data_IF_879593593525
#
_entry.id   IF_879593593525
#
_cell.length_a   1.000
_cell.length_b   1.000
_cell.length_c   1.000
_cell.angle_alpha   90.00
_cell.angle_beta   90.00
_cell.angle_gamma   90.00
#
_symmetry.space_group_name_H-M   'P 1'
#
loop_
_entity.id
_entity.type
_entity.pdbx_description
1 polymer ?
#
# COMPACT_ATOMS: atom_id res chain seq x y z
N UNK A 1 2.45 31.24 -22.34
CA UNK A 1 2.36 30.21 -22.06
C UNK A 1 3.54 29.58 -21.18
N UNK A 2 3.50 28.92 -20.36
CA UNK A 2 4.75 28.50 -19.68
C UNK A 2 5.22 27.11 -20.08
N UNK A 3 6.33 26.48 -20.13
CA UNK A 3 7.27 25.84 -20.86
C UNK A 3 6.47 23.99 -20.43
N UNK A 4 6.15 23.97 -19.57
CA UNK A 4 5.14 23.12 -19.06
C UNK A 4 3.99 22.62 -19.28
N UNK A 5 3.47 23.63 -19.76
CA UNK A 5 1.53 23.48 -20.05
C UNK A 5 2.11 23.33 -21.66
N UNK A 6 3.41 23.60 -22.78
CA UNK A 6 3.83 23.61 -24.22
C UNK A 6 4.18 21.90 -24.19
N UNK A 7 4.97 21.45 -23.15
CA UNK A 7 5.61 19.88 -23.53
C UNK A 7 3.88 19.10 -23.16
N UNK A 8 2.76 19.33 -21.62
CA UNK A 8 1.71 18.62 -21.80
C UNK A 8 1.11 18.73 -22.62
N UNK A 9 0.38 19.41 -23.72
CA UNK A 9 0.01 19.84 -24.83
C UNK A 9 0.64 19.10 -25.72
N UNK A 10 1.70 19.14 -25.97
CA UNK A 10 2.49 18.60 -26.93
C UNK A 10 2.27 16.71 -26.92
N UNK A 11 2.29 16.47 -25.49
CA UNK A 11 1.89 15.05 -24.82
C UNK A 11 0.55 14.98 -25.42
N UNK A 12 -0.31 15.81 -25.27
CA UNK A 12 -1.84 15.45 -25.47
C UNK A 12 -2.08 14.83 -27.06
N UNK A 13 -1.12 15.63 -27.80
CA UNK A 13 -1.30 15.24 -29.41
C UNK A 13 -0.78 14.05 -29.79
N UNK A 14 0.86 13.96 -28.96
CA UNK A 14 1.03 12.95 -29.21
C UNK A 14 1.75 11.71 -27.99
N UNK A 15 0.74 10.93 -27.80
CA UNK A 15 1.02 9.80 -26.64
C UNK A 15 2.25 9.21 -26.57
N UNK A 16 3.13 8.95 -25.92
CA UNK A 16 4.16 7.91 -26.23
C UNK A 16 5.54 8.53 -26.51
N UNK A 17 5.56 10.04 -26.97
CA UNK A 17 7.03 10.58 -27.21
C UNK A 17 8.06 10.47 -26.72
N UNK A 18 9.15 10.45 -26.95
CA UNK A 18 10.04 10.56 -26.38
C UNK A 18 10.87 11.45 -25.87
N UNK A 19 11.64 11.95 -25.03
CA UNK A 19 12.14 13.25 -24.67
C UNK A 19 13.35 13.83 -25.63
N UNK A 20 13.69 12.92 -26.31
CA UNK A 20 14.47 13.83 -28.09
C UNK A 20 13.36 14.15 -28.67
N UNK A 21 12.20 13.62 -29.15
CA UNK A 21 11.01 14.07 -30.05
C UNK A 21 10.67 15.09 -29.50
N UNK A 22 10.43 15.64 -27.85
CA UNK A 22 9.48 16.67 -27.73
C UNK A 22 10.80 18.22 -27.64
N UNK A 23 12.16 17.27 -27.53
CA UNK A 23 12.92 18.55 -27.19
C UNK A 23 13.51 18.77 -28.99
N UNK A 24 13.22 17.96 -29.91
CA UNK A 24 13.21 18.38 -31.25
C UNK A 24 12.01 19.11 -31.66
N UNK A 25 11.27 19.06 -31.56
CA UNK A 25 9.30 19.78 -31.62
C UNK A 25 9.12 20.87 -31.40
N UNK A 26 9.95 21.55 -29.81
CA UNK A 26 9.76 22.10 -28.81
C UNK A 26 10.89 23.52 -29.43
N UNK A 27 11.92 22.95 -29.78
CA UNK A 27 13.09 23.71 -29.61
C UNK A 27 14.03 23.37 -28.61
N UNK A 28 13.80 22.95 -27.94
CA UNK A 28 14.14 22.75 -26.11
C UNK A 28 15.02 22.00 -25.60
N UNK A 29 16.47 22.18 -25.09
CA UNK A 29 17.31 21.17 -24.51
C UNK A 29 16.74 20.02 -24.35
N UNK A 30 17.65 18.97 -24.59
CA UNK A 30 17.09 17.95 -23.97
C UNK A 30 17.06 17.22 -22.48
N UNK A 31 17.86 18.18 -21.45
CA UNK A 31 18.62 17.94 -20.51
C UNK A 31 16.63 18.78 -19.59
N UNK A 32 16.44 20.06 -20.19
CA UNK A 32 15.50 21.17 -19.44
C UNK A 32 13.82 19.69 -19.51
N UNK A 33 14.03 19.12 -21.29
CA UNK A 33 12.75 18.18 -21.18
C UNK A 33 12.64 17.13 -20.21
N UNK A 34 14.19 16.66 -20.12
CA UNK A 34 13.94 15.80 -18.86
C UNK A 34 13.68 16.22 -17.95
N UNK A 35 14.50 16.98 -17.28
CA UNK A 35 13.78 17.92 -16.05
C UNK A 35 12.53 18.41 -15.56
N UNK A 36 11.77 18.83 -16.85
CA UNK A 36 10.11 19.18 -16.87
C UNK A 36 9.76 17.63 -16.35
N UNK A 37 10.02 16.75 -17.77
CA UNK A 37 9.15 15.63 -17.52
C UNK A 37 9.55 14.98 -16.00
N UNK A 38 10.50 14.85 -15.65
CA UNK A 38 10.61 14.59 -14.32
C UNK A 38 9.86 15.29 -13.07
N UNK A 39 9.67 16.81 -13.16
CA UNK A 39 8.97 17.20 -12.37
C UNK A 39 7.57 17.33 -12.72
N UNK A 40 7.00 16.78 -14.11
CA UNK A 40 5.86 16.25 -14.23
C UNK A 40 5.13 15.25 -13.92
N UNK A 41 6.35 14.46 -14.07
CA UNK A 41 5.85 12.91 -13.18
C UNK A 41 5.91 12.99 -11.95
N UNK A 42 6.77 13.41 -10.98
CA UNK A 42 6.36 14.13 -9.47
C UNK A 42 5.35 14.34 -9.15
N UNK A 43 4.71 15.46 -10.12
CA UNK A 43 3.22 16.02 -9.71
C UNK A 43 2.44 14.99 -9.84
N UNK A 44 2.79 14.01 -10.80
CA UNK A 44 1.62 13.37 -11.30
C UNK A 44 0.73 13.26 -13.19
N UNK A 45 1.16 14.38 -13.54
CA UNK A 45 0.30 14.68 -14.40
C UNK A 45 1.06 13.94 -15.76
N UNK A 46 2.14 13.67 -15.96
CA UNK A 46 2.88 12.55 -16.88
C UNK A 46 3.38 11.53 -16.08
N UNK A 47 2.67 10.10 -17.38
CA UNK A 47 3.70 8.86 -16.72
C UNK A 47 4.44 8.25 -18.01
N UNK A 48 5.55 7.24 -17.67
CA UNK A 48 6.28 7.11 -18.78
C UNK A 48 5.62 5.58 -19.34
N UNK A 49 5.43 5.56 -20.25
CA UNK A 49 5.01 4.25 -21.27
C UNK A 49 5.46 3.17 -21.25
N UNK A 50 5.23 1.66 -21.52
CA UNK A 50 6.16 0.43 -21.60
C UNK A 50 7.08 0.77 -22.77
N UNK A 51 6.96 1.42 -23.70
CA UNK A 51 7.91 1.61 -24.99
C UNK A 51 9.42 2.71 -24.40
N UNK A 52 9.09 3.37 -23.65
CA UNK A 52 9.91 4.51 -22.99
C UNK A 52 9.90 5.94 -23.12
N UNK A 53 8.94 5.77 -24.06
CA UNK A 53 7.86 7.83 -23.49
C UNK A 53 6.44 8.13 -22.56
N UNK A 54 6.53 9.14 -22.89
CA UNK A 54 5.91 9.71 -21.88
C UNK A 54 3.94 10.11 -22.36
N UNK A 55 3.61 9.81 -21.22
CA UNK A 55 1.72 9.79 -21.94
C UNK A 55 1.19 10.75 -20.64
N UNK A 56 0.16 11.96 -20.35
CA UNK A 56 -0.84 12.65 -19.89
C UNK A 56 -1.51 11.86 -19.11
N UNK A 57 -1.28 12.11 -18.08
CA UNK A 57 -2.80 11.31 -17.35
C UNK A 57 -3.52 12.77 -16.69
N UNK A 58 -5.29 12.37 -17.48
CA UNK A 58 -5.79 13.07 -18.27
C UNK A 58 -6.80 13.48 -16.66
N UNK A 59 -6.60 12.83 -15.45
CA UNK A 59 -7.09 13.48 -14.13
C UNK A 59 -7.12 14.52 -13.31
N UNK A 60 -5.64 15.12 -13.41
CA UNK A 60 -5.22 16.44 -12.99
C UNK A 60 -5.25 17.51 -14.00
N UNK A 61 -5.82 17.42 -15.27
CA UNK A 61 -5.78 18.81 -15.89
C UNK A 61 -6.93 19.70 -15.51
N UNK A 62 -8.44 19.32 -14.55
CA UNK A 62 -9.43 19.66 -14.64
C UNK A 62 -9.56 20.73 -14.07
N UNK A 63 -8.20 20.90 -12.81
CA UNK A 63 -8.49 21.76 -11.28
C UNK A 63 -7.50 23.25 -11.62
N UNK A 64 -7.24 23.30 -13.03
CA UNK A 64 -6.23 24.34 -12.85
C UNK A 64 -6.63 25.20 -14.40
N UNK A 65 -7.36 25.11 -15.07
CA UNK A 65 -7.90 26.08 -16.20
C UNK A 65 -9.64 26.12 -16.60
N UNK A 66 -10.70 26.42 -15.88
CA UNK A 66 -11.53 27.40 -16.40
C UNK A 66 -11.98 28.32 -15.84
N UNK A 67 -11.06 30.09 -16.07
CA UNK A 67 -10.89 31.13 -16.43
C UNK A 67 -10.53 31.40 -17.82
N UNK A 68 -11.54 31.03 -18.55
CA UNK A 68 -11.71 32.14 -19.89
C UNK A 68 -12.74 32.31 -19.85
N UNK A 69 -13.88 33.88 -19.50
CA UNK A 69 -14.83 34.42 -20.07
C UNK A 69 -14.23 34.80 -21.39
N UNK A 70 -15.43 35.19 -22.37
CA UNK A 70 -15.14 35.85 -23.50
C UNK A 70 -16.33 35.46 -24.38
N UNK A 71 -16.89 35.70 -25.46
CA UNK A 71 -18.31 36.90 -25.06
C UNK A 71 -18.89 36.13 -26.31
N UNK A 72 -20.40 36.49 -26.42
CA UNK A 72 -21.50 35.86 -27.48
C UNK A 72 -20.75 36.69 -28.72
N UNK A 73 -21.52 35.94 -29.71
CA UNK A 73 -21.78 36.42 -30.98
C UNK A 73 -20.49 35.87 -32.26
N UNK A 74 -21.24 35.20 -33.41
CA UNK A 74 -21.33 35.07 -34.36
C UNK A 74 -21.64 33.85 -34.91
N UNK A 75 -22.70 34.26 -36.05
CA UNK A 75 -23.73 32.52 -36.86
C UNK A 75 -22.88 32.12 -37.47
N UNK A 76 -22.48 31.03 -37.74
CA UNK A 76 -22.40 30.43 -38.95
C UNK A 76 -23.46 28.99 -39.04
N UNK A 77 -24.65 28.76 -39.88
CA UNK A 77 -25.28 27.94 -39.85
C UNK A 77 -24.69 26.75 -41.06
N UNK A 78 -24.63 25.80 -40.64
CA UNK A 78 -24.92 24.49 -41.13
C UNK A 78 -25.54 23.43 -40.51
N UNK A 79 -27.24 23.42 -41.48
CA UNK A 79 -27.74 22.56 -41.05
C UNK A 79 -27.40 20.67 -41.62
N UNK A 80 -27.66 19.67 -40.42
CA UNK A 80 -28.07 18.42 -40.54
C UNK A 80 -27.83 17.43 -39.52
N UNK A 81 -28.56 17.56 -38.46
CA UNK A 81 -27.98 16.53 -37.50
C UNK A 81 -29.29 15.63 -36.07
N UNK A 82 -30.48 16.25 -36.85
CA UNK A 82 -31.94 16.16 -35.92
C UNK A 82 -32.22 14.99 -35.61
N UNK A 83 -31.22 14.12 -35.81
CA UNK A 83 -31.41 12.63 -35.15
C UNK A 83 -30.18 12.24 -34.17
N UNK A 84 -29.14 13.06 -33.94
CA UNK A 84 -27.80 12.78 -32.68
C UNK A 84 -28.40 13.96 -31.60
N UNK A 85 -28.83 15.16 -31.86
CA UNK A 85 -29.23 15.89 -30.51
C UNK A 85 -29.80 15.46 -29.54
N UNK A 86 -30.60 14.44 -30.17
CA UNK A 86 -32.03 13.75 -29.41
C UNK A 86 -31.71 12.52 -28.48
N UNK A 87 -30.68 11.84 -29.37
CA UNK A 87 -30.02 10.65 -28.41
C UNK A 87 -28.93 11.06 -27.72
N UNK A 88 -27.64 11.98 -28.16
CA UNK A 88 -27.19 12.46 -27.24
C UNK A 88 -27.74 13.25 -25.60
N UNK A 89 -29.28 14.07 -25.87
CA UNK A 89 -29.75 14.76 -24.94
C UNK A 89 -30.21 13.27 -23.89
N UNK A 90 -30.74 12.60 -24.46
CA UNK A 90 -31.38 11.32 -23.83
C UNK A 90 -30.08 10.87 -22.86
N UNK A 91 -28.47 10.09 -23.70
CA UNK A 91 -27.51 9.65 -22.73
C UNK A 91 -26.75 10.41 -21.57
N UNK A 92 -26.83 12.11 -22.07
CA UNK A 92 -26.62 13.34 -21.20
C UNK A 92 -27.51 13.11 -19.86
N UNK A 93 -29.21 12.74 -20.01
CA UNK A 93 -30.03 12.54 -18.88
C UNK A 93 -29.86 11.68 -17.72
N UNK A 94 -29.54 10.23 -18.69
CA UNK A 94 -29.01 8.90 -17.82
C UNK A 94 -28.05 9.57 -17.22
N UNK A 95 -27.36 9.95 -17.89
CA UNK A 95 -25.25 10.43 -16.84
C UNK A 95 -26.32 11.13 -16.20
N UNK A 96 -26.58 12.28 -16.08
CA UNK A 96 -26.76 12.92 -14.88
C UNK A 96 -27.84 12.48 -14.06
N UNK A 97 -28.35 11.67 -14.35
CA UNK A 97 -29.68 10.86 -13.39
C UNK A 97 -28.79 9.53 -12.58
N UNK A 98 -27.74 8.58 -13.17
CA UNK A 98 -26.52 8.26 -12.59
C UNK A 98 -25.76 8.92 -11.53
N UNK A 99 -25.30 10.07 -11.99
CA UNK A 99 -24.22 10.97 -11.13
C UNK A 99 -25.06 11.50 -9.69
N UNK A 100 -26.13 11.76 -9.82
CA UNK A 100 -27.41 11.99 -8.76
C UNK A 100 -27.45 10.91 -7.69
N UNK A 101 -27.62 9.75 -8.28
CA UNK A 101 -27.48 8.56 -7.27
C UNK A 101 -26.10 8.18 -6.83
N UNK A 102 -25.51 8.20 -7.62
CA UNK A 102 -23.98 8.30 -6.64
C UNK A 102 -23.63 9.35 -6.01
N UNK A 103 -24.03 10.35 -6.29
CA UNK A 103 -24.06 11.39 -4.99
C UNK A 103 -24.77 11.16 -3.78
N UNK A 104 -25.71 10.54 -4.13
CA UNK A 104 -27.12 9.99 -2.59
C UNK A 104 -26.41 9.23 -2.21
N UNK A 105 -25.47 7.98 -2.85
CA UNK A 105 -24.69 6.92 -2.36
C UNK A 105 -23.55 7.20 -1.31
N UNK A 106 -22.80 8.58 -2.35
CA UNK A 106 -22.08 8.89 -1.48
C UNK A 106 -22.13 9.82 -0.29
N UNK A 107 -23.15 10.54 0.02
CA UNK A 107 -23.56 11.12 1.07
C UNK A 107 -24.30 9.96 2.25
N UNK A 108 -25.15 9.32 1.51
CA UNK A 108 -25.42 8.25 2.41
C UNK A 108 -23.84 7.41 3.54
N UNK A 109 -23.18 7.16 2.31
CA UNK A 109 -21.99 6.63 3.02
C UNK A 109 -21.15 7.49 3.80
N UNK A 110 -21.27 8.69 3.59
CA UNK A 110 -20.84 9.96 4.43
C UNK A 110 -21.33 9.44 5.83
N UNK A 111 -22.83 9.66 5.67
CA UNK A 111 -23.07 9.61 6.97
C UNK A 111 -23.30 8.45 7.51
N UNK A 112 -23.34 7.15 7.26
CA UNK A 112 -22.44 6.09 7.98
C UNK A 112 -21.50 6.17 8.90
N UNK A 113 -20.32 6.69 7.90
CA UNK A 113 -18.92 6.59 8.49
C UNK A 113 -18.86 7.48 9.46
N UNK A 114 -19.66 8.59 9.47
CA UNK A 114 -20.14 9.91 10.48
C UNK A 114 -20.83 9.00 12.11
N UNK A 115 -21.71 8.40 11.40
CA UNK A 115 -22.12 7.54 12.53
C UNK A 115 -20.73 6.07 13.43
N UNK A 116 -20.50 5.96 12.37
CA UNK A 116 -18.96 4.94 12.71
C UNK A 116 -18.46 5.81 14.08
N UNK A 117 -17.59 6.50 13.74
CA UNK A 117 -17.33 7.40 13.97
C UNK A 117 -17.40 7.55 15.25
N UNK A 118 -18.59 8.54 15.55
CA UNK A 118 -19.46 8.33 16.56
C UNK A 118 -19.40 7.99 17.62
N UNK A 119 -19.90 6.17 17.04
CA UNK A 119 -19.88 5.03 18.15
C UNK A 119 -18.83 4.62 18.77
N UNK A 120 -17.56 4.89 17.32
CA UNK A 120 -15.83 4.71 17.77
C UNK A 120 -16.01 5.95 19.54
N UNK A 121 -16.00 7.07 19.10
CA UNK A 121 -15.87 8.59 20.00
C UNK A 121 -16.33 8.01 21.39
N UNK A 122 -17.68 7.46 21.23
CA UNK A 122 -18.52 7.36 22.67
C UNK A 122 -17.58 5.71 23.21
N UNK A 123 -17.05 4.54 22.40
CA UNK A 123 -16.53 3.75 23.01
C UNK A 123 -14.92 4.13 23.42
N UNK A 124 -14.55 5.05 22.84
CA UNK A 124 -12.98 5.38 22.97
C UNK A 124 -13.39 6.42 24.90
N UNK A 125 -14.31 7.11 25.19
CA UNK A 125 -14.90 8.06 25.74
C UNK A 125 -15.00 7.05 26.86
N UNK A 126 -16.15 5.73 27.05
CA UNK A 126 -16.35 5.29 28.05
C UNK A 126 -14.98 3.97 28.32
N UNK A 127 -14.29 3.50 27.40
CA UNK A 127 -12.60 3.37 27.98
C UNK A 127 -12.18 3.92 29.05
N UNK A 128 -11.69 5.61 28.43
CA UNK A 128 -11.24 6.78 29.15
C UNK A 128 -11.96 6.69 30.92
N UNK A 129 -12.95 6.10 30.77
CA UNK A 129 -13.63 6.48 32.19
C UNK A 129 -13.81 5.31 33.20
N UNK A 130 -12.70 4.49 32.67
CA UNK A 130 -12.40 3.33 34.05
C UNK A 130 -10.90 3.69 34.35
N UNK A 131 -10.60 4.90 35.49
CA UNK A 131 -9.92 5.26 36.19
C UNK A 131 -9.70 4.44 37.12
N UNK A 132 -8.91 3.10 37.09
CA UNK A 132 -8.16 2.23 38.19
C UNK A 132 -7.63 1.21 37.56
N UNK A 133 -6.60 1.52 37.48
CA UNK A 133 -5.31 0.99 37.75
C UNK A 133 -3.91 1.85 36.91
N UNK A 134 -3.16 2.76 37.38
CA UNK A 134 -1.92 2.74 37.61
C UNK A 134 -1.33 4.39 37.66
N UNK A 135 -0.94 4.42 39.28
CA UNK A 135 0.21 5.02 40.09
C UNK A 135 1.05 4.49 41.13
N UNK A 136 2.21 4.67 40.47
CA UNK A 136 2.97 4.56 41.08
C UNK A 136 4.47 4.33 40.16
N UNK A 137 5.27 5.88 40.22
CA UNK A 137 6.43 5.82 38.93
C UNK A 137 7.61 5.12 39.72
N UNK A 138 8.41 4.50 38.90
CA UNK A 138 9.74 4.50 37.79
C UNK A 138 11.01 4.89 38.81
N UNK A 139 12.24 4.99 38.35
CA UNK A 139 12.81 5.04 37.47
C UNK A 139 13.66 3.76 37.03
N UNK A 140 14.22 3.92 35.47
CA UNK A 140 14.87 3.70 34.38
C UNK A 140 14.46 2.42 33.33
N UNK A 141 13.43 3.18 32.69
CA UNK A 141 14.15 2.61 31.05
C UNK A 141 13.29 1.60 30.36
N UNK A 142 11.79 2.28 29.77
CA UNK A 142 11.57 1.59 28.62
C UNK A 142 10.17 0.33 28.47
N UNK A 143 9.00 1.13 29.41
CA UNK A 143 7.99 0.13 28.95
C UNK A 143 7.03 1.05 28.12
N UNK A 144 6.63 -0.56 27.92
CA UNK A 144 5.26 -0.95 26.83
C UNK A 144 4.62 -1.94 27.62
N UNK A 145 3.82 -1.45 28.63
CA UNK A 145 2.12 -1.99 29.06
C UNK A 145 1.38 -1.72 29.12
N UNK A 146 1.06 -2.13 27.75
CA UNK A 146 -1.01 -2.14 27.94
C UNK A 146 -1.48 -3.36 28.33
N UNK A 147 -2.57 -3.74 29.16
CA UNK A 147 -3.13 -4.41 30.09
C UNK A 147 -3.23 -5.93 29.09
N UNK A 148 -2.48 -6.54 29.45
CA UNK A 148 -2.49 -8.19 29.03
C UNK A 148 -3.15 -8.70 30.42
N UNK A 149 -4.59 -8.47 30.37
CA UNK A 149 -5.19 -9.31 31.33
C UNK A 149 -6.27 -10.70 31.15
N UNK A 150 -5.29 -11.51 30.18
CA UNK A 150 -5.65 -12.68 29.50
C UNK A 150 -3.99 -12.58 28.89
N UNK A 151 -3.33 -13.65 29.92
CA UNK A 151 -1.74 -13.80 29.97
C UNK A 151 -2.16 -14.85 28.74
N UNK A 152 -1.50 -14.18 26.77
CA UNK A 152 -1.86 -14.75 25.89
C UNK A 152 -1.00 -16.24 25.97
N UNK A 153 -1.59 -17.07 26.06
CA UNK A 153 -1.15 -18.35 26.61
C UNK A 153 -0.03 -19.03 25.08
N UNK A 154 -0.93 -18.52 23.95
CA UNK A 154 0.15 -19.02 22.71
C UNK A 154 1.60 -17.67 22.52
N UNK A 155 1.51 -16.95 23.50
CA UNK A 155 2.60 -15.95 23.80
C UNK A 155 3.99 -16.69 24.94
N UNK A 156 3.26 -17.14 25.81
CA UNK A 156 3.78 -17.86 26.78
C UNK A 156 4.49 -19.02 26.27
N UNK A 157 3.92 -20.07 25.53
CA UNK A 157 3.77 -20.92 25.10
C UNK A 157 5.04 -21.03 23.97
N UNK A 158 5.16 -20.20 23.26
CA UNK A 158 5.91 -19.27 22.29
C UNK A 158 7.17 -18.91 22.75
N UNK A 159 7.44 -18.19 23.87
CA UNK A 159 8.68 -17.70 24.90
C UNK A 159 9.05 -19.04 25.20
N UNK A 160 8.57 -20.02 25.46
CA UNK A 160 9.00 -21.41 26.39
C UNK A 160 9.53 -22.47 25.48
N UNK A 161 8.82 -22.35 24.35
CA UNK A 161 8.86 -23.55 23.05
C UNK A 161 9.97 -22.94 22.15
N UNK A 162 10.00 -21.59 21.98
CA UNK A 162 10.26 -20.78 20.80
C UNK A 162 9.58 -21.08 19.42
N UNK A 163 9.61 -22.53 19.17
CA UNK A 163 8.42 -22.88 17.80
C UNK A 163 7.46 -23.72 18.71
N UNK A 164 5.95 -24.04 17.64
CA UNK A 164 4.92 -24.03 17.81
C UNK A 164 4.32 -24.88 16.58
N UNK A 165 3.95 -25.48 16.44
CA UNK A 165 2.85 -25.89 15.05
C UNK A 165 1.95 -25.54 15.02
N UNK A 166 1.26 -24.89 13.35
CA UNK A 166 -0.20 -23.92 13.54
C UNK A 166 -0.97 -24.54 14.17
N UNK A 167 -1.51 -26.09 14.29
CA UNK A 167 -2.49 -26.88 14.73
C UNK A 167 -2.03 -26.73 16.24
N UNK A 168 -1.42 -26.38 16.69
CA UNK A 168 -1.58 -26.04 18.10
C UNK A 168 -1.82 -24.92 18.82
N UNK A 169 -0.81 -23.67 17.49
CA UNK A 169 -1.21 -22.54 17.78
C UNK A 169 -2.60 -22.11 17.86
N UNK A 170 -3.16 -22.62 16.94
CA UNK A 170 -4.92 -22.49 16.85
C UNK A 170 -5.09 -22.35 18.18
N UNK A 171 -4.89 -23.92 18.68
CA UNK A 171 -5.99 -24.04 19.55
C UNK A 171 -5.50 -23.38 21.01
N UNK A 172 -4.60 -22.86 21.10
CA UNK A 172 -3.72 -21.82 22.44
C UNK A 172 -4.17 -20.32 22.39
N UNK A 173 -5.08 -19.97 20.85
CA UNK A 173 -5.39 -18.83 20.81
C UNK A 173 -6.54 -18.41 21.08
N UNK A 174 -6.79 -17.76 21.49
CA UNK A 174 -8.27 -16.84 21.47
C UNK A 174 -8.34 -15.60 20.49
N UNK A 175 -7.47 -15.16 20.53
CA UNK A 175 -7.50 -14.25 18.86
C UNK A 175 -6.75 -14.77 17.36
N UNK A 176 -7.19 -14.26 16.51
CA UNK A 176 -6.88 -14.84 14.94
C UNK A 176 -5.38 -14.58 15.10
N UNK A 177 -4.25 -15.97 14.74
CA UNK A 177 -3.14 -16.04 14.63
C UNK A 177 -2.58 -14.93 13.95
N UNK A 178 -3.01 -14.47 12.89
CA UNK A 178 -3.09 -13.42 12.09
C UNK A 178 -2.59 -12.07 12.98
N UNK A 179 -3.49 -12.31 14.01
CA UNK A 179 -3.18 -10.66 14.65
C UNK A 179 -1.75 -10.63 15.11
N UNK A 180 -1.27 -11.97 16.07
CA UNK A 180 0.19 -11.52 16.32
C UNK A 180 1.32 -11.97 15.37
N UNK A 181 1.11 -12.24 13.69
CA UNK A 181 1.47 -12.05 12.75
C UNK A 181 2.25 -10.29 12.52
N UNK A 182 1.11 -9.89 12.45
CA UNK A 182 0.71 -8.85 11.78
C UNK A 182 0.98 -7.49 12.98
N UNK A 183 1.26 -7.55 14.55
CA UNK A 183 1.89 -7.12 15.26
C UNK A 183 3.77 -7.87 15.48
N UNK A 184 3.53 -8.45 14.57
CA UNK A 184 5.10 -8.51 14.46
C UNK A 184 5.41 -9.64 15.66
N UNK A 185 5.22 -10.00 16.19
CA UNK A 185 5.23 -11.30 17.61
C UNK A 185 5.60 -12.67 16.66
N UNK A 186 5.28 -13.11 16.38
CA UNK A 186 5.39 -14.26 15.50
C UNK A 186 5.81 -14.47 13.80
N UNK A 187 6.70 -15.52 13.32
CA UNK A 187 6.37 -15.56 11.87
C UNK A 187 6.26 -16.75 11.65
N UNK A 188 5.44 -16.73 10.26
CA UNK A 188 4.81 -18.26 10.27
C UNK A 188 6.16 -19.04 9.29
N UNK A 189 6.55 -19.75 9.31
CA UNK A 189 7.52 -20.64 8.40
C UNK A 189 7.06 -22.14 8.20
N UNK A 190 6.66 -22.42 6.83
CA UNK A 190 5.52 -23.47 6.59
C UNK A 190 4.45 -24.05 7.14
N UNK A 191 4.98 -24.95 8.29
CA UNK A 191 3.79 -25.70 9.27
C UNK A 191 4.04 -25.01 10.73
N UNK A 192 4.77 -24.31 10.99
CA UNK A 192 5.08 -23.67 12.03
C UNK A 192 5.13 -22.30 12.43
N UNK A 193 5.07 -21.95 13.46
CA UNK A 193 5.10 -20.31 13.63
C UNK A 193 5.96 -20.50 14.91
N UNK A 194 7.19 -19.45 14.90
CA UNK A 194 8.34 -19.10 15.15
C UNK A 194 8.15 -18.02 15.91
N UNK A 195 8.37 -17.75 17.45
CA UNK A 195 8.64 -16.51 17.82
C UNK A 195 9.78 -15.62 17.12
N UNK A 196 9.55 -14.23 16.77
CA UNK A 196 10.54 -13.04 16.25
C UNK A 196 11.82 -12.87 16.41
N UNK A 197 12.20 -13.20 17.72
CA UNK A 197 13.37 -12.99 18.37
C UNK A 197 14.01 -14.41 18.14
N UNK A 198 13.69 -15.41 18.47
CA UNK A 198 14.25 -16.62 17.67
C UNK A 198 14.71 -16.60 16.52
N UNK A 199 13.45 -16.77 15.52
CA UNK A 199 13.96 -16.44 14.28
C UNK A 199 15.01 -15.80 13.38
N UNK A 200 15.10 -14.02 14.25
CA UNK A 200 16.40 -13.75 13.77
C UNK A 200 17.47 -13.83 14.45
N UNK A 201 17.35 -14.75 15.45
CA UNK A 201 18.73 -15.23 16.09
C UNK A 201 19.12 -16.74 15.46
N UNK A 202 18.29 -17.20 14.83
CA UNK A 202 18.42 -18.61 14.06
C UNK A 202 19.60 -17.94 12.56
N UNK A 203 18.50 -16.07 11.97
CA UNK A 203 18.56 -15.87 10.95
C UNK A 203 20.31 -15.52 11.08
N UNK A 204 20.89 -15.16 12.06
CA UNK A 204 22.06 -14.79 12.21
C UNK A 204 23.40 -15.65 12.39
N UNK A 205 22.97 -17.00 12.49
CA UNK A 205 23.71 -17.92 12.47
C UNK A 205 23.96 -18.40 10.89
N UNK A 206 23.17 -17.89 9.98
CA UNK A 206 23.48 -18.57 8.76
C UNK A 206 24.67 -17.54 8.24
N UNK A 207 26.09 -17.95 7.44
CA UNK A 207 25.70 -19.75 6.90
C UNK A 207 26.04 -20.46 7.92
N UNK A 208 25.40 -21.88 7.85
CA UNK A 208 25.46 -22.33 8.67
C UNK A 208 26.35 -24.01 8.10
N UNK A 209 27.13 -24.22 8.56
CA UNK A 209 28.27 -25.48 7.22
C UNK A 209 27.06 -26.82 7.78
N UNK A 210 27.19 -27.40 6.76
CA UNK A 210 26.33 -29.33 7.46
C UNK A 210 26.81 -29.51 8.41
N UNK A 211 28.34 -29.78 8.73
CA UNK A 211 29.26 -30.16 9.81
C UNK A 211 28.48 -29.48 11.21
N UNK A 212 27.94 -27.96 11.28
CA UNK A 212 27.33 -27.53 12.38
C UNK A 212 26.01 -27.68 12.56
N UNK A 213 25.44 -28.12 11.76
CA UNK A 213 23.67 -28.37 11.50
C UNK A 213 23.16 -30.03 12.78
N UNK A 214 24.34 -30.66 13.30
CA UNK A 214 24.53 -30.99 14.61
C UNK A 214 24.16 -30.76 15.80
N UNK A 215 25.15 -29.68 15.71
CA UNK A 215 24.90 -28.92 16.77
C UNK A 215 23.91 -27.58 17.04
N UNK A 216 22.91 -27.43 16.10
CA UNK A 216 21.89 -27.07 16.26
C UNK A 216 21.01 -27.38 17.51
N UNK A 217 20.34 -26.71 18.43
CA UNK A 217 19.32 -27.09 18.96
C UNK A 217 17.90 -27.96 18.60
N UNK A 218 17.33 -28.59 19.13
CA UNK A 218 16.24 -29.31 18.06
C UNK A 218 15.05 -28.08 17.60
N UNK A 219 15.29 -26.94 18.31
CA UNK A 219 14.08 -26.01 17.59
C UNK A 219 14.25 -25.58 16.77
N UNK A 220 16.19 -25.13 16.34
CA UNK A 220 16.73 -24.38 15.34
C UNK A 220 16.15 -25.59 14.15
N UNK A 221 16.93 -26.46 14.80
CA UNK A 221 16.64 -27.68 13.44
C UNK A 221 15.30 -27.62 12.84
N UNK A 222 14.27 -27.64 13.75
CA UNK A 222 12.82 -27.86 12.93
C UNK A 222 13.04 -26.42 12.08
N UNK A 223 13.08 -25.43 12.57
CA UNK A 223 13.19 -24.21 11.78
C UNK A 223 13.71 -24.24 10.22
N UNK A 224 15.43 -24.66 10.97
CA UNK A 224 16.11 -25.20 9.49
C UNK A 224 15.33 -25.94 8.39
N UNK A 225 15.30 -27.21 8.75
CA UNK A 225 13.90 -28.18 8.04
C UNK A 225 12.96 -27.20 7.99
N UNK A 226 12.21 -26.77 8.28
CA UNK A 226 10.77 -25.27 8.02
C UNK A 226 11.46 -24.26 6.44
N UNK A 227 12.51 -23.76 6.87
CA UNK A 227 13.19 -22.89 5.81
C UNK A 227 13.67 -23.10 4.45
N UNK A 228 13.93 -24.65 4.83
CA UNK A 228 14.86 -25.73 3.77
C UNK A 228 13.60 -25.92 2.54
N UNK A 229 11.93 -26.46 3.44
CA UNK A 229 11.13 -27.03 3.00
C UNK A 229 10.57 -25.61 2.21
N UNK A 230 10.41 -24.50 2.49
CA UNK A 230 9.82 -23.05 1.79
C UNK A 230 10.76 -22.50 1.06
N UNK A 231 11.56 -22.82 0.92
CA UNK A 231 12.80 -22.48 0.01
C UNK A 231 13.46 -21.12 0.38
N UNK A 232 13.59 -20.67 1.69
CA UNK A 232 14.52 -19.60 2.37
C UNK A 232 15.55 -20.06 2.39
N UNK A 233 16.21 -21.31 2.28
CA UNK A 233 17.74 -21.85 2.47
C UNK A 233 17.95 -22.57 1.42
N UNK A 234 18.94 -22.87 1.15
CA UNK A 234 19.50 -23.69 0.24
C UNK A 234 21.04 -23.83 0.33
N UNK A 235 21.35 -25.20 0.17
CA UNK A 235 22.70 -25.81 0.05
C UNK A 235 24.13 -25.57 -1.12
N UNK A 236 24.80 -24.70 -0.24
CA UNK A 236 26.12 -23.72 -1.20
C UNK A 236 26.55 -24.76 -1.21
N UNK A 237 27.34 -25.80 -2.68
CA UNK A 237 28.15 -26.10 -3.04
C UNK A 237 28.18 -27.41 -1.96
N UNK A 238 27.08 -28.25 -1.50
CA UNK A 238 27.21 -29.41 -0.23
C UNK A 238 27.70 -29.31 1.25
N UNK A 239 28.27 -27.97 1.77
CA UNK A 239 29.03 -27.64 2.19
C UNK A 239 28.06 -26.76 3.74
N UNK A 240 27.19 -25.65 3.30
CA UNK A 240 27.21 -24.66 4.03
C UNK A 240 25.56 -24.45 3.61
N UNK A 241 24.59 -24.30 4.32
CA UNK A 241 23.48 -23.71 4.25
C UNK A 241 23.39 -22.05 4.16
N UNK A 242 23.17 -21.51 3.16
CA UNK A 242 22.43 -19.87 3.15
C UNK A 242 21.09 -19.56 2.89
N UNK A 243 20.96 -18.32 3.18
CA UNK A 243 19.61 -17.70 2.70
C UNK A 243 19.75 -17.28 1.31
N UNK A 244 18.29 -17.53 0.98
CA UNK A 244 17.81 -16.90 -0.38
C UNK A 244 17.49 -15.43 0.10
N UNK A 245 18.05 -14.60 -0.88
CA UNK A 245 18.13 -13.14 -0.72
C UNK A 245 17.15 -12.60 -1.83
#
# INVERSE_FOLDING_TARGET
MSIDKKVLMYLKNNPGATPREIADALGISLNLVRALLRRLRESGYVMKSSRGGYVVRITKLHEESVEYRVEEGETIDTGKGSKSEVIVSDITRELRDLIKKLMSEIESLRERVGRIEYEINILKKSLQTSPNLRRHEAPSEVKVKGKEGTDDKLLEELKSRKVLSIEEAKSLTYKSLESYITQGYAVPISNYIVLKEFYEEVKKKFPIKVTEVKNLTNEERIVLDAMIKEGMVYLHGGREYRLIE
#
